data_IF_543738396372
#
_entry.id   IF_543738396372
#
_cell.length_a   1.000
_cell.length_b   1.000
_cell.length_c   1.000
_cell.angle_alpha   90.00
_cell.angle_beta   90.00
_cell.angle_gamma   90.00
#
_symmetry.space_group_name_H-M   'P 1'
#
loop_
_entity.id
_entity.type
_entity.pdbx_description
1 polymer ?
#
# COMPACT_ATOMS: atom_id res chain seq x y z
N UNK A 1 21.75 12.32 -26.90
CA UNK A 1 22.10 10.85 -26.31
C UNK A 1 21.00 10.05 -26.15
N UNK A 2 20.63 8.82 -26.81
CA UNK A 2 19.46 7.87 -26.32
C UNK A 2 20.77 6.72 -25.81
N UNK A 3 19.85 6.70 -24.18
CA UNK A 3 20.56 5.93 -23.44
C UNK A 3 19.99 3.92 -24.27
N UNK A 4 20.59 3.33 -24.52
CA UNK A 4 20.16 2.01 -24.89
C UNK A 4 20.09 1.32 -23.70
N UNK A 5 20.33 1.13 -22.54
CA UNK A 5 19.69 1.09 -21.19
C UNK A 5 18.64 1.29 -21.03
N UNK A 6 17.68 2.75 -21.39
CA UNK A 6 16.56 3.25 -20.53
C UNK A 6 15.65 1.72 -20.85
N UNK A 7 14.92 1.32 -19.78
CA UNK A 7 14.10 0.51 -20.11
C UNK A 7 12.98 0.59 -20.75
N UNK A 8 12.35 0.07 -21.86
CA UNK A 8 11.57 0.40 -23.07
C UNK A 8 10.42 -0.77 -21.89
N UNK A 9 9.61 0.45 -21.84
CA UNK A 9 8.26 0.88 -20.81
C UNK A 9 7.20 -0.08 -22.16
N UNK A 10 7.59 -0.95 -22.86
CA UNK A 10 6.59 -1.73 -23.67
C UNK A 10 5.63 -2.61 -23.22
N UNK A 11 4.72 -2.12 -21.96
CA UNK A 11 3.82 -2.62 -21.45
C UNK A 11 4.11 -3.80 -20.58
N UNK A 12 5.13 -4.81 -20.56
CA UNK A 12 5.25 -6.04 -20.01
C UNK A 12 5.18 -5.96 -18.48
N UNK A 13 4.86 -4.77 -17.52
CA UNK A 13 5.15 -4.84 -16.34
C UNK A 13 4.25 -6.15 -15.25
N UNK A 14 3.01 -6.05 -16.12
CA UNK A 14 2.65 -7.54 -16.25
C UNK A 14 3.12 -8.59 -15.81
N UNK A 15 3.57 -9.07 -17.27
CA UNK A 15 4.63 -9.70 -17.24
C UNK A 15 5.50 -10.07 -16.59
N UNK A 16 6.43 -9.09 -16.03
CA UNK A 16 7.48 -8.95 -15.38
C UNK A 16 7.62 -9.46 -14.04
N UNK A 17 5.99 -8.59 -13.42
CA UNK A 17 5.85 -8.94 -12.12
C UNK A 17 5.40 -10.55 -11.87
N UNK A 18 4.39 -10.71 -12.71
CA UNK A 18 4.50 -12.24 -12.97
C UNK A 18 5.45 -13.32 -13.22
N UNK A 19 6.09 -13.23 -13.37
CA UNK A 19 7.89 -13.68 -13.89
C UNK A 19 8.56 -13.51 -12.35
N UNK A 20 8.89 -12.23 -12.08
CA UNK A 20 9.18 -12.35 -10.51
C UNK A 20 8.67 -13.00 -9.59
N UNK A 21 7.18 -13.04 -9.69
CA UNK A 21 6.40 -12.92 -8.51
C UNK A 21 6.57 -15.30 -7.88
N UNK A 22 6.73 -16.05 -9.88
CA UNK A 22 6.76 -17.07 -9.60
C UNK A 22 7.99 -17.49 -9.55
N UNK A 23 9.19 -16.70 -9.90
CA UNK A 23 10.57 -16.80 -9.35
C UNK A 23 10.40 -16.62 -7.91
N UNK A 24 9.99 -15.76 -7.16
CA UNK A 24 9.71 -15.81 -5.92
C UNK A 24 8.96 -17.11 -5.06
N UNK A 25 7.85 -18.03 -5.70
CA UNK A 25 7.52 -18.78 -5.28
C UNK A 25 8.35 -20.31 -5.18
N UNK A 26 9.32 -20.34 -6.31
CA UNK A 26 9.73 -21.05 -6.73
C UNK A 26 11.03 -21.56 -5.96
N UNK A 27 11.72 -20.17 -6.17
CA UNK A 27 13.11 -19.95 -4.99
C UNK A 27 13.00 -19.68 -3.37
N UNK A 28 11.58 -19.65 -2.99
CA UNK A 28 11.25 -19.07 -1.79
C UNK A 28 11.46 -17.86 -1.21
N UNK A 29 12.37 -17.77 0.43
CA UNK A 29 13.36 -17.19 0.67
C UNK A 29 14.88 -17.18 0.40
N UNK A 30 14.82 -17.62 -0.60
CA UNK A 30 16.46 -17.87 -1.21
C UNK A 30 16.67 -16.72 -1.93
N UNK A 31 15.46 -16.39 -2.83
CA UNK A 31 15.18 -15.21 -3.88
C UNK A 31 15.47 -14.26 -3.54
N UNK A 32 16.49 -13.26 -4.29
CA UNK A 32 16.46 -11.73 -3.59
C UNK A 32 16.02 -10.86 -3.35
N UNK A 33 14.28 -10.59 -3.82
CA UNK A 33 13.36 -9.71 -3.93
C UNK A 33 12.25 -10.63 -2.95
N UNK A 34 12.41 -11.66 -2.31
CA UNK A 34 11.31 -12.24 -1.11
C UNK A 34 11.67 -11.05 -0.13
N UNK A 35 12.79 -10.86 0.57
CA UNK A 35 13.27 -10.68 1.35
C UNK A 35 12.49 -9.11 1.38
N UNK A 36 13.03 -8.22 0.87
CA UNK A 36 11.89 -6.74 0.07
C UNK A 36 10.43 -6.83 0.61
N UNK A 37 10.13 -7.47 -0.13
CA UNK A 37 8.59 -7.87 -0.26
C UNK A 37 8.27 -8.06 1.49
N UNK A 38 8.67 -8.94 2.21
CA UNK A 38 7.91 -9.38 3.02
C UNK A 38 8.41 -8.47 4.10
N UNK A 39 9.50 -7.41 4.06
CA UNK A 39 9.57 -6.42 5.05
C UNK A 39 8.22 -5.23 4.55
N UNK A 40 7.99 -4.94 3.72
CA UNK A 40 7.16 -4.34 3.37
C UNK A 40 5.50 -4.63 3.33
N UNK A 41 5.51 -6.08 2.85
CA UNK A 41 4.28 -6.18 3.40
C UNK A 41 3.84 -6.81 5.19
N UNK A 42 4.92 -6.97 5.94
CA UNK A 42 4.25 -6.95 7.32
C UNK A 42 4.51 -5.58 7.68
N UNK A 43 5.52 -4.56 7.26
CA UNK A 43 4.80 -3.16 7.48
C UNK A 43 3.90 -2.59 7.14
N UNK A 44 3.06 -3.42 5.75
CA UNK A 44 1.33 -2.76 5.62
C UNK A 44 0.30 -3.60 6.00
N UNK A 45 1.09 -5.09 6.88
CA UNK A 45 0.48 -5.71 7.82
C UNK A 45 0.04 -4.82 9.64
N UNK A 46 1.17 -4.37 9.49
CA UNK A 46 1.30 -4.05 10.99
C UNK A 46 0.20 -2.00 10.50
N UNK A 47 0.10 -1.54 9.35
CA UNK A 47 -0.45 -0.49 9.41
C UNK A 47 -1.60 -0.63 8.91
N UNK A 48 -2.48 -2.45 8.38
CA UNK A 48 -3.77 -2.87 7.93
C UNK A 48 -4.53 -2.65 9.72
N UNK A 49 -3.70 -3.54 10.30
CA UNK A 49 -4.17 -3.84 11.68
C UNK A 49 -4.36 -2.45 12.69
N UNK A 50 -3.75 -1.28 12.37
CA UNK A 50 -4.34 -0.05 13.07
C UNK A 50 -4.95 1.18 12.44
N UNK A 51 -5.42 0.61 11.08
CA UNK A 51 -6.54 1.33 10.56
C UNK A 51 -7.75 1.47 11.30
N UNK A 52 -8.81 0.68 12.00
CA UNK A 52 -9.37 0.66 12.49
C UNK A 52 -9.65 2.02 13.86
N UNK A 53 -8.21 1.93 14.57
CA UNK A 53 -8.37 3.08 15.53
C UNK A 53 -8.18 4.37 14.59
N UNK A 54 -6.98 4.55 13.51
CA UNK A 54 -7.54 5.78 12.63
C UNK A 54 -8.69 5.72 12.36
N UNK A 55 -9.73 4.78 11.84
CA UNK A 55 -11.01 5.22 11.19
C UNK A 55 -11.62 5.77 11.96
N UNK A 56 -12.17 4.51 13.17
CA UNK A 56 -12.96 4.81 14.43
C UNK A 56 -12.92 6.35 14.91
N UNK A 57 -11.62 7.20 14.82
CA UNK A 57 -10.98 7.83 16.08
C UNK A 57 -11.27 9.39 14.88
N UNK A 58 -11.45 8.73 13.69
CA UNK A 58 -11.86 10.32 12.55
C UNK A 58 -13.13 10.29 12.04
N UNK A 59 -13.78 8.90 12.64
CA UNK A 59 -15.50 9.06 12.47
C UNK A 59 -15.99 9.80 13.52
N UNK A 60 -15.51 9.48 14.76
CA UNK A 60 -15.81 9.83 15.97
C UNK A 60 -15.75 11.36 15.80
N UNK A 61 -14.67 11.68 15.97
CA UNK A 61 -14.16 13.47 15.50
C UNK A 61 -15.02 13.83 14.51
N UNK A 62 -15.29 13.43 13.35
CA UNK A 62 -16.10 14.00 12.27
C UNK A 62 -17.56 13.77 12.62
N UNK A 63 -18.23 13.09 12.98
CA UNK A 63 -19.30 13.04 13.57
C UNK A 63 -19.89 13.97 14.83
N UNK A 64 -18.65 14.39 15.77
CA UNK A 64 -18.60 14.95 16.97
C UNK A 64 -18.77 16.98 16.66
N UNK A 65 -18.25 16.60 15.48
CA UNK A 65 -17.81 17.80 15.37
C UNK A 65 -18.78 18.21 14.28
N UNK A 66 -19.80 17.08 13.93
CA UNK A 66 -21.06 17.71 12.75
C UNK A 66 -21.98 18.00 13.55
N UNK A 67 -21.96 17.42 14.68
CA UNK A 67 -23.39 17.58 15.59
C UNK A 67 -23.14 19.08 16.47
N UNK A 68 -21.53 19.12 16.92
CA UNK A 68 -21.64 20.55 17.66
C UNK A 68 -21.57 21.75 16.76
N UNK A 69 -21.22 21.42 15.18
CA UNK A 69 -21.23 22.67 14.54
C UNK A 69 -22.83 23.12 13.84
N UNK A 70 -23.74 21.91 13.82
CA UNK A 70 -25.28 22.53 14.08
C UNK A 70 -25.75 23.14 15.21
N UNK A 71 -25.31 22.95 16.41
CA UNK A 71 -25.41 23.63 17.57
C UNK A 71 -25.16 24.80 17.74
N UNK A 72 -24.01 25.40 17.33
CA UNK A 72 -22.87 26.38 17.59
C UNK A 72 -23.77 27.63 16.53
N UNK A 73 -24.44 26.62 15.12
CA UNK A 73 -24.59 27.85 14.17
C UNK A 73 -26.05 27.43 13.25
N UNK A 74 -27.33 27.21 14.47
CA UNK A 74 -28.42 26.66 13.90
C UNK A 74 -29.33 27.67 13.02
N UNK A 75 -28.48 27.61 11.78
CA UNK A 75 -29.34 28.13 10.38
C UNK A 75 -29.90 26.78 9.82
#
# INVERSE_FOLDING_TARGET
>A
MTDPQRPQNNGDFVSDARQELAGMLQDGLAHPSTKPVLIWGAAGAIAGAFLPFVSIGLGLAAGAGYKFYKRVRPE
#
